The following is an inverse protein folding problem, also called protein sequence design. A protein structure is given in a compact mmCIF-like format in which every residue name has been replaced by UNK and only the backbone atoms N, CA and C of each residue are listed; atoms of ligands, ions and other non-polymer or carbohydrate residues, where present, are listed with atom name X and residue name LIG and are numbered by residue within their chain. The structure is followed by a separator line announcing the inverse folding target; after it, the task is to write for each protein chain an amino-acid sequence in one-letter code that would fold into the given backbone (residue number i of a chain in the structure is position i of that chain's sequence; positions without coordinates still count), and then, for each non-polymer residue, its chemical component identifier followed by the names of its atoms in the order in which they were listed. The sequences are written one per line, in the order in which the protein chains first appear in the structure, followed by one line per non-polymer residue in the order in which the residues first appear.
data_IF_323284487344
#
_entry.id   IF_323284487344
#
_cell.length_a   1.000
_cell.length_b   1.000
_cell.length_c   1.000
_cell.angle_alpha   90.00
_cell.angle_beta   90.00
_cell.angle_gamma   90.00
#
_symmetry.space_group_name_H-M   'P 1'
#
loop_
_entity.id
_entity.type
_entity.pdbx_description
1 polymer ?
#
# COMPACT_ATOMS: atom_id res chain seq x y z
N UNK A 1 -23.16 2.06 23.39
CA UNK A 1 -21.67 1.62 23.39
C UNK A 1 -21.09 2.88 23.36
N UNK A 2 -19.74 2.38 23.94
CA UNK A 2 -18.70 3.63 23.54
C UNK A 2 -17.77 2.80 22.91
N UNK A 3 -16.95 3.76 22.07
CA UNK A 3 -15.64 3.16 21.19
C UNK A 3 -14.73 4.69 21.78
N UNK A 4 -14.07 3.61 22.23
CA UNK A 4 -12.46 4.75 22.93
C UNK A 4 -11.31 4.53 22.22
N UNK A 5 -11.10 5.63 20.75
CA UNK A 5 -10.44 5.71 20.04
C UNK A 5 -8.51 5.82 20.44
N UNK A 6 -8.16 4.73 20.99
CA UNK A 6 -6.53 4.86 20.72
C UNK A 6 -5.62 4.90 19.70
N UNK A 7 -4.19 4.97 19.67
CA UNK A 7 -3.42 5.10 18.20
C UNK A 7 -3.62 4.25 17.73
N UNK A 8 -3.34 2.72 17.90
CA UNK A 8 -3.24 1.76 17.64
C UNK A 8 -4.24 0.62 17.90
N UNK A 9 -5.24 0.81 18.83
CA UNK A 9 -6.63 -0.13 18.94
C UNK A 9 -7.85 0.50 19.15
N UNK A 10 -8.65 0.80 19.02
CA UNK A 10 -10.03 0.88 19.27
C UNK A 10 -10.79 0.00 20.48
N UNK A 11 -11.37 0.53 21.99
CA UNK A 11 -11.59 -0.44 22.66
C UNK A 11 -13.14 -0.20 22.46
N UNK A 12 -13.65 -1.35 22.74
CA UNK A 12 -15.54 -1.00 22.60
C UNK A 12 -15.94 -1.26 24.13
N UNK A 13 -16.64 -0.67 24.57
CA UNK A 13 -17.71 -0.41 25.78
C UNK A 13 -18.89 -0.74 25.74
N UNK A 14 -19.86 -1.94 26.72
CA UNK A 14 -21.11 -1.93 26.01
C UNK A 14 -21.72 -1.68 25.27
N UNK A 15 -21.27 -2.65 24.37
CA UNK A 15 -21.71 -3.00 23.17
C UNK A 15 -23.00 -4.17 23.33
N UNK A 16 -24.25 -3.46 22.46
CA UNK A 16 -25.43 -4.24 21.91
C UNK A 16 -25.22 -5.43 20.97
N UNK A 17 -25.91 -6.45 21.01
CA UNK A 17 -25.53 -7.67 20.10
C UNK A 17 -25.65 -7.13 18.73
N UNK A 18 -25.95 -6.32 18.13
CA UNK A 18 -26.18 -5.87 16.27
C UNK A 18 -25.29 -4.97 16.24
N UNK A 19 -24.91 -4.21 17.30
CA UNK A 19 -23.86 -3.62 17.52
C UNK A 19 -22.25 -4.52 17.17
N UNK A 20 -22.56 -5.27 17.71
CA UNK A 20 -21.03 -6.63 17.87
C UNK A 20 -21.28 -7.35 16.22
N UNK A 21 -22.56 -7.92 16.21
CA UNK A 21 -22.66 -7.99 14.61
C UNK A 21 -21.87 -7.13 13.75
N UNK A 22 -22.05 -5.75 14.08
CA UNK A 22 -21.82 -4.97 12.54
C UNK A 22 -20.16 -4.68 12.79
N UNK A 23 -19.89 -4.87 13.86
CA UNK A 23 -17.83 -4.79 14.41
C UNK A 23 -17.33 -5.54 13.57
N UNK A 24 -17.80 -6.92 14.01
CA UNK A 24 -17.40 -7.91 13.67
C UNK A 24 -17.45 -8.38 12.22
N UNK A 25 -18.28 -7.67 11.52
CA UNK A 25 -18.34 -7.93 10.20
C UNK A 25 -17.35 -6.82 8.93
N UNK A 26 -17.39 -5.53 9.87
CA UNK A 26 -16.48 -4.53 9.46
C UNK A 26 -14.92 -5.34 9.76
N UNK A 27 -14.90 -5.79 10.77
CA UNK A 27 -13.49 -6.20 11.16
C UNK A 27 -12.83 -8.00 11.13
N UNK A 28 -14.00 -8.59 9.82
CA UNK A 28 -13.75 -9.74 9.20
C UNK A 28 -13.13 -9.77 7.69
N UNK A 29 -12.12 -10.30 7.26
CA UNK A 29 -11.81 -10.35 5.62
C UNK A 29 -11.62 -11.82 5.66
N UNK A 30 -12.70 -12.48 4.45
CA UNK A 30 -12.06 -13.71 4.09
C UNK A 30 -11.52 -13.64 3.16
N UNK A 31 -10.52 -14.99 2.78
CA UNK A 31 -9.93 -14.87 1.54
C UNK A 31 -9.10 -15.80 1.47
N UNK A 32 -8.93 -16.80 0.58
CA UNK A 32 -8.57 -18.22 -0.26
C UNK A 32 -6.94 -18.19 0.19
N UNK A 33 -6.69 -19.69 1.38
CA UNK A 33 -5.64 -19.88 0.98
C UNK A 33 -5.25 -21.30 -0.13
N UNK A 34 -4.34 -20.57 -0.25
CA UNK A 34 -3.39 -21.51 -1.61
C UNK A 34 -2.02 -22.54 -0.75
N UNK A 35 -2.35 -23.12 -1.25
CA UNK A 35 -0.80 -24.11 -1.08
C UNK A 35 -0.31 -24.51 -2.60
N UNK A 36 0.86 -24.57 -2.42
CA UNK A 36 1.64 -25.13 -3.47
C UNK A 36 1.92 -26.88 -3.79
N UNK A 37 1.34 -26.96 -4.51
CA UNK A 37 0.88 -28.83 -5.13
C UNK A 37 2.29 -28.88 -5.90
N UNK A 38 3.42 -30.17 -5.01
CA UNK A 38 4.38 -30.32 -5.89
C UNK A 38 4.03 -31.43 -7.06
N UNK A 39 3.11 -31.79 -7.14
CA UNK A 39 2.58 -32.61 -8.15
C UNK A 39 2.34 -31.99 -8.98
N UNK A 40 1.49 -31.36 -9.24
CA UNK A 40 0.85 -30.03 -10.46
C UNK A 40 1.84 -28.72 -10.25
N UNK A 41 2.54 -28.98 -9.94
CA UNK A 41 3.34 -27.76 -9.65
C UNK A 41 2.94 -26.12 -10.21
N UNK A 42 1.96 -25.98 -9.06
CA UNK A 42 0.96 -25.39 -8.96
C UNK A 42 0.46 -24.61 -7.52
N UNK A 43 0.17 -23.28 -7.45
CA UNK A 43 -0.85 -23.31 -6.66
C UNK A 43 -2.13 -23.42 -6.43
N UNK A 44 -2.99 -24.58 -5.40
CA UNK A 44 -4.05 -24.55 -5.45
C UNK A 44 -4.66 -24.36 -4.38
N UNK A 45 -6.34 -23.86 -4.12
CA UNK A 45 -6.87 -23.26 -3.54
C UNK A 45 -6.88 -24.07 -2.76
N UNK A 46 -6.73 -24.15 -1.44
CA UNK A 46 -7.10 -25.31 -0.20
C UNK A 46 -8.40 -25.01 0.58
N UNK A 47 -8.31 -23.62 1.34
CA UNK A 47 -9.89 -23.53 1.71
C UNK A 47 -10.00 -21.94 1.75
N UNK A 48 -11.10 -20.91 2.08
CA UNK A 48 -11.17 -19.64 2.12
C UNK A 48 -10.89 -19.70 4.00
N UNK A 49 -10.05 -18.53 4.42
CA UNK A 49 -9.59 -18.41 5.34
C UNK A 49 -10.29 -17.54 6.19
N UNK A 50 -11.42 -17.40 7.24
CA UNK A 50 -11.79 -16.01 7.76
C UNK A 50 -11.01 -15.34 8.68
N UNK A 51 -10.14 -13.90 8.40
CA UNK A 51 -9.37 -13.22 9.70
C UNK A 51 -10.17 -12.55 10.09
N UNK A 52 -10.15 -12.39 11.48
CA UNK A 52 -10.75 -11.59 12.38
C UNK A 52 -9.91 -10.54 12.93
N UNK A 53 -10.35 -9.55 12.90
CA UNK A 53 -9.26 -8.25 13.75
C UNK A 53 -10.22 -8.00 15.12
N UNK A 54 -10.93 -8.28 14.99
CA UNK A 54 -11.71 -7.93 16.07
C UNK A 54 -11.63 -9.10 17.34
N UNK A 55 -10.79 -8.69 18.40
CA UNK A 55 -10.64 -9.43 19.68
C UNK A 55 -12.13 -9.54 20.61
N UNK A 56 -13.02 -10.45 20.74
CA UNK A 56 -14.24 -10.41 21.17
C UNK A 56 -13.99 -10.28 23.25
N UNK A 57 -13.00 -11.12 23.27
CA UNK A 57 -12.30 -11.22 24.73
C UNK A 57 -12.03 -9.84 25.19
N UNK A 58 -11.19 -9.00 24.83
CA UNK A 58 -10.42 -8.23 25.22
C UNK A 58 -11.19 -6.99 24.66
N UNK A 59 -12.41 -6.69 23.75
CA UNK A 59 -13.41 -5.92 23.44
C UNK A 59 -12.70 -4.68 22.52
N UNK A 60 -11.77 -5.18 21.80
CA UNK A 60 -10.72 -3.88 20.66
C UNK A 60 -10.71 -4.70 19.23
N UNK A 61 -10.45 -3.28 18.67
CA UNK A 61 -10.18 -3.70 17.19
C UNK A 61 -9.29 -2.41 16.45
N UNK A 62 -8.44 -2.78 15.54
CA UNK A 62 -7.51 -1.88 14.78
C UNK A 62 -8.28 -0.62 15.01
N UNK A 63 -7.38 0.14 15.19
CA UNK A 63 -8.55 2.26 15.13
C UNK A 63 -8.60 2.53 13.57
N UNK A 64 -8.07 2.00 12.62
CA UNK A 64 -8.10 2.43 11.55
C UNK A 64 -9.71 1.63 11.07
N UNK A 65 -10.03 1.39 11.06
CA UNK A 65 -11.68 0.32 11.08
C UNK A 65 -12.26 1.53 11.75
N UNK A 66 -12.07 2.36 13.13
CA UNK A 66 -13.25 3.00 13.56
C UNK A 66 -14.27 4.07 12.90
N UNK A 67 -13.33 4.66 11.98
CA UNK A 67 -13.99 5.55 10.72
C UNK A 67 -15.40 4.83 9.95
N UNK A 68 -15.29 3.47 9.57
CA UNK A 68 -16.38 2.41 8.76
C UNK A 68 -17.44 2.24 10.09
N UNK A 69 -17.08 1.73 10.75
CA UNK A 69 -17.61 1.48 12.14
C UNK A 69 -18.75 2.62 12.75
N UNK A 70 -18.24 3.70 12.78
CA UNK A 70 -18.84 4.79 13.26
C UNK A 70 -19.98 5.52 11.96
N UNK A 71 -19.62 5.50 10.67
CA UNK A 71 -20.86 5.80 9.71
C UNK A 71 -20.97 4.69 9.53
N UNK A 72 -20.86 3.08 10.08
CA UNK A 72 -22.23 1.98 9.46
C UNK A 72 -23.42 2.13 10.76
N UNK A 73 -22.54 2.75 11.83
CA UNK A 73 -23.37 2.71 13.47
C UNK A 73 -24.11 4.02 13.16
N UNK A 74 -23.97 4.96 12.55
CA UNK A 74 -24.03 6.24 12.77
C UNK A 74 -25.94 6.22 12.61
N UNK A 75 -26.17 6.07 11.68
CA UNK A 75 -28.19 5.88 11.82
C UNK A 75 -28.39 4.64 12.93
N UNK A 76 -28.17 3.76 13.36
CA UNK A 76 -28.76 2.98 14.03
C UNK A 76 -29.56 3.65 15.63
N UNK A 77 -30.43 2.92 16.16
CA UNK A 77 -31.00 3.73 17.65
C UNK A 77 -30.17 3.93 18.43
N UNK A 78 -29.22 3.06 18.84
CA UNK A 78 -28.18 3.59 19.74
C UNK A 78 -26.83 3.44 18.96
N UNK A 79 -26.75 5.19 18.44
CA UNK A 79 -25.38 5.30 17.70
C UNK A 79 -24.48 5.81 18.75
N UNK A 80 -23.20 4.84 19.07
CA UNK A 80 -21.85 4.80 20.13
C UNK A 80 -21.59 6.26 19.95
N UNK A 81 -21.33 6.32 21.46
CA UNK A 81 -20.90 7.43 22.02
C UNK A 81 -18.61 7.76 21.39
N UNK A 82 -18.35 8.23 20.77
CA UNK A 82 -17.05 8.51 20.44
C UNK A 82 -16.20 9.20 21.21
N UNK A 83 -14.60 8.70 22.20
CA UNK A 83 -13.79 9.27 23.15
C UNK A 83 -12.77 8.80 21.95
N UNK A 84 -11.76 10.05 21.46
CA UNK A 84 -10.77 9.95 21.02
C UNK A 84 -9.83 10.25 22.42
N UNK A 85 -9.29 8.98 22.28
CA UNK A 85 -7.42 9.22 23.45
C UNK A 85 -6.77 9.02 22.29
N UNK A 86 -6.81 9.18 21.19
CA UNK A 86 -5.49 9.70 20.37
C UNK A 86 -4.37 10.73 20.65
N UNK A 87 -2.83 9.99 21.36
CA UNK A 87 -1.82 11.12 21.29
C UNK A 87 -1.40 11.37 19.99
N UNK A 88 -0.74 12.52 19.78
CA UNK A 88 -0.11 13.20 18.16
C UNK A 88 1.51 12.71 19.13
N UNK A 89 2.00 11.86 18.10
CA UNK A 89 3.49 12.00 18.81
C UNK A 89 4.22 13.03 19.15
N UNK A 90 5.21 13.23 19.88
CA UNK A 90 5.77 14.41 20.41
C UNK A 90 6.95 14.54 19.25
N UNK A 91 6.92 15.49 18.42
CA UNK A 91 8.14 15.87 17.69
C UNK A 91 9.04 15.79 17.96
N UNK A 92 10.60 15.48 17.13
CA UNK A 92 11.61 16.04 17.53
C UNK A 92 12.18 16.12 16.22
N UNK A 93 12.02 17.48 15.84
CA UNK A 93 12.63 17.71 13.81
C UNK A 93 13.81 17.29 13.60
N UNK A 94 14.30 16.95 12.78
CA UNK A 94 15.27 16.67 11.98
C UNK A 94 15.46 17.95 10.82
N UNK A 95 16.70 18.79 11.02
CA UNK A 95 16.72 19.32 9.67
C UNK A 95 16.65 18.46 8.51
N UNK A 96 16.23 18.96 7.34
CA UNK A 96 15.94 18.28 6.04
C UNK A 96 16.78 19.48 4.94
N UNK A 97 17.74 18.56 4.40
CA UNK A 97 18.82 19.25 3.18
C UNK A 97 17.99 19.21 2.03
N UNK A 98 17.48 20.66 1.44
CA UNK A 98 16.28 20.06 0.42
C UNK A 98 17.37 20.31 -1.04
N UNK A 99 18.55 19.13 -1.95
CA UNK A 99 19.07 19.03 -2.34
C UNK A 99 18.70 17.85 -3.42
N UNK A 100 18.47 18.10 -4.75
CA UNK A 100 18.42 17.45 -5.82
C UNK A 100 19.70 16.00 -6.23
N UNK A 101 19.50 15.61 -7.31
CA UNK A 101 20.25 15.08 -7.61
C UNK A 101 21.41 15.32 -7.85
N UNK A 102 21.91 16.16 -8.12
CA UNK A 102 22.39 16.82 -8.86
C UNK A 102 23.02 18.32 -7.48
N UNK A 103 22.78 17.70 -6.70
CA UNK A 103 23.36 18.91 -5.69
C UNK A 103 22.36 19.91 -5.32
N UNK A 104 21.81 20.62 -6.18
CA UNK A 104 20.91 21.82 -5.97
C UNK A 104 19.88 22.10 -5.11
N UNK A 105 19.73 23.28 -4.65
CA UNK A 105 19.01 23.23 -3.42
C UNK A 105 17.28 23.55 -4.15
N UNK A 106 16.58 22.88 -3.98
CA UNK A 106 15.07 22.73 -4.09
C UNK A 106 14.07 23.23 -2.85
N UNK A 107 13.39 24.22 -3.47
CA UNK A 107 12.05 24.75 -2.27
C UNK A 107 10.63 23.59 -2.69
N UNK A 108 10.60 23.25 -1.73
CA UNK A 108 9.35 22.58 -1.81
C UNK A 108 7.67 23.45 -2.43
N UNK A 109 7.47 22.53 -3.12
CA UNK A 109 6.38 23.63 -3.81
C UNK A 109 4.79 23.96 -2.78
N UNK A 110 4.26 24.42 -3.34
CA UNK A 110 3.38 25.40 -2.50
C UNK A 110 1.78 23.83 -1.78
N UNK A 111 1.60 22.81 -2.82
CA UNK A 111 0.74 21.70 -2.97
C UNK A 111 1.86 21.11 -2.23
N UNK A 112 3.25 20.62 -1.97
CA UNK A 112 3.94 20.10 -1.03
C UNK A 112 3.57 19.94 0.01
N UNK A 113 4.04 21.21 0.65
CA UNK A 113 3.98 21.91 1.90
C UNK A 113 2.20 22.09 2.35
N UNK A 114 1.40 22.08 1.54
CA UNK A 114 0.22 21.86 2.58
C UNK A 114 -0.06 20.24 2.23
N UNK A 115 0.20 19.34 1.75
CA UNK A 115 -0.13 18.29 1.88
C UNK A 115 0.76 17.43 2.99
N UNK A 116 1.98 18.20 3.91
CA UNK A 116 2.56 18.10 4.94
C UNK A 116 2.52 18.91 5.89
N UNK A 117 1.23 20.20 5.74
CA UNK A 117 0.37 20.71 7.06
C UNK A 117 -0.66 19.40 7.13
N UNK A 118 -1.73 19.23 6.58
CA UNK A 118 -2.87 18.88 6.64
C UNK A 118 -2.63 16.90 7.07
N UNK A 119 -1.14 16.58 6.96
CA UNK A 119 -0.68 15.26 7.54
C UNK A 119 -0.83 15.29 9.00
N UNK A 120 -0.57 16.56 9.80
CA UNK A 120 -0.13 16.75 10.71
C UNK A 120 -1.54 17.15 11.13
N UNK A 121 -2.93 17.62 10.84
CA UNK A 121 -3.55 18.25 11.38
C UNK A 121 -4.60 16.52 11.62
N UNK A 122 -4.69 15.86 10.60
CA UNK A 122 -5.57 14.49 10.37
C UNK A 122 -4.59 13.09 11.65
N UNK A 123 -3.42 13.36 11.54
CA UNK A 123 -2.71 12.01 11.86
C UNK A 123 -2.56 10.86 11.13
N UNK A 124 -3.79 10.35 10.67
CA UNK A 124 -3.88 9.69 9.17
C UNK A 124 -4.63 9.98 8.28
N UNK A 125 -4.51 9.15 7.09
CA UNK A 125 -4.74 9.75 5.93
C UNK A 125 -4.14 9.21 4.79
N UNK A 126 -4.33 9.61 3.60
CA UNK A 126 -3.95 9.28 2.06
C UNK A 126 -3.41 10.79 1.50
N UNK A 127 -2.16 10.96 1.60
CA UNK A 127 -1.75 12.03 0.64
C UNK A 127 -2.28 11.58 -0.98
N UNK A 128 -2.56 12.09 -1.62
CA UNK A 128 -3.17 11.91 -2.88
C UNK A 128 -2.71 13.01 -3.70
N UNK A 129 -1.14 12.78 -4.51
CA UNK A 129 -0.29 13.34 -5.74
C UNK A 129 -0.45 12.33 -6.99
N UNK A 130 -0.15 13.29 -8.06
CA UNK A 130 0.21 12.50 -9.13
C UNK A 130 1.65 11.76 -8.84
N UNK A 131 2.08 11.08 -9.93
CA UNK A 131 3.56 10.60 -10.63
C UNK A 131 4.11 11.79 -10.54
N UNK A 132 5.16 11.53 -10.06
CA UNK A 132 6.68 12.80 -10.37
C UNK A 132 6.09 14.13 -9.63
N UNK A 133 5.27 13.98 -8.44
CA UNK A 133 4.79 15.32 -7.54
C UNK A 133 5.68 15.45 -6.76
N UNK A 134 6.60 14.62 -6.47
CA UNK A 134 7.41 14.35 -5.03
C UNK A 134 6.99 13.83 -4.16
N UNK A 135 5.96 13.22 -4.17
CA UNK A 135 5.86 12.65 -3.01
C UNK A 135 6.84 11.86 -1.88
N UNK A 136 8.08 11.47 -1.87
CA UNK A 136 9.51 11.32 -1.92
C UNK A 136 9.60 12.19 -0.64
N UNK A 137 9.39 13.74 -1.43
CA UNK A 137 9.45 14.64 -0.39
C UNK A 137 9.18 15.05 0.42
N UNK A 138 7.35 14.29 0.58
CA UNK A 138 6.66 14.94 1.24
C UNK A 138 6.80 14.04 1.68
N UNK A 139 6.88 12.77 2.13
CA UNK A 139 7.77 11.75 2.75
C UNK A 139 8.19 11.88 3.80
N UNK A 140 9.65 12.43 3.18
CA UNK A 140 10.86 13.10 3.27
C UNK A 140 10.76 14.26 4.79
N UNK A 141 9.61 15.37 4.04
CA UNK A 141 9.22 16.27 4.75
C UNK A 141 8.39 16.03 6.40
N UNK A 142 7.98 15.09 6.37
CA UNK A 142 7.13 14.41 7.26
C UNK A 142 8.09 13.35 8.02
N UNK A 143 8.69 13.00 7.75
CA UNK A 143 9.93 11.99 8.24
C UNK A 143 10.35 13.28 9.29
N UNK A 144 10.90 13.96 8.87
CA UNK A 144 11.86 15.15 8.99
C UNK A 144 11.33 15.75 10.41
N UNK A 145 9.91 16.05 10.30
CA UNK A 145 9.06 16.60 11.90
C UNK A 145 8.91 15.73 12.47
N UNK A 146 8.99 14.63 12.14
CA UNK A 146 8.66 13.56 13.36
C UNK A 146 9.86 13.11 14.32
N UNK A 147 10.76 13.16 12.98
CA UNK A 147 12.21 12.90 13.46
C UNK A 147 12.53 11.56 14.06
N UNK A 148 12.40 11.44 14.92
CA UNK A 148 12.53 9.37 15.19
C UNK A 148 11.89 8.32 15.47
N UNK A 149 11.74 7.29 15.16
CA UNK A 149 10.22 5.98 15.07
C UNK A 149 9.55 6.25 13.71
N UNK A 150 10.62 6.82 12.83
CA UNK A 150 9.98 6.61 11.40
C UNK A 150 10.22 5.42 10.52
N UNK A 151 9.26 4.84 10.15
CA UNK A 151 9.29 3.60 9.06
C UNK A 151 8.31 4.10 7.67
N UNK A 152 9.35 3.80 6.60
CA UNK A 152 8.87 4.07 5.46
C UNK A 152 8.24 2.61 4.70
N UNK A 153 7.30 2.16 4.73
CA UNK A 153 7.34 1.06 3.72
C UNK A 153 7.16 1.19 2.53
N UNK A 154 7.69 -0.01 1.57
CA UNK A 154 7.91 -0.21 0.25
C UNK A 154 7.44 -1.84 -0.06
N UNK A 155 7.11 -2.39 -1.51
CA UNK A 155 6.62 -3.13 -1.34
C UNK A 155 7.88 -3.90 -2.24
N UNK A 156 8.81 -3.04 -2.80
CA UNK A 156 9.79 -3.72 -3.87
C UNK A 156 11.02 -3.41 -3.39
N UNK A 157 11.85 -4.03 -3.62
CA UNK A 157 13.64 -3.96 -3.77
C UNK A 157 14.07 -2.46 -4.49
N UNK A 158 13.43 -2.98 -5.16
CA UNK A 158 14.38 -1.56 -6.39
C UNK A 158 13.62 0.01 -5.54
N UNK A 159 12.13 -0.19 -5.18
CA UNK A 159 11.82 1.09 -4.27
C UNK A 159 12.57 1.35 -2.95
N UNK A 160 12.89 0.32 -2.60
CA UNK A 160 13.37 0.04 -1.24
C UNK A 160 15.12 0.98 -1.47
N UNK A 161 15.95 0.72 -2.08
CA UNK A 161 16.92 1.39 -2.74
C UNK A 161 17.30 2.80 -3.30
N UNK A 162 15.82 3.32 -3.89
CA UNK A 162 15.22 4.20 -4.79
C UNK A 162 15.18 5.20 -3.54
N UNK A 163 14.46 4.91 -2.06
CA UNK A 163 13.57 5.84 -1.51
C UNK A 163 14.73 5.99 0.12
N UNK A 164 15.73 4.98 0.03
CA UNK A 164 16.86 4.97 1.25
C UNK A 164 17.70 6.28 0.41
N UNK A 165 18.12 5.86 -0.87
CA UNK A 165 18.82 6.72 -1.50
C UNK A 165 18.12 8.31 -1.65
N UNK A 166 17.22 8.56 -1.49
CA UNK A 166 16.72 10.06 -1.44
C UNK A 166 16.64 10.36 -0.13
N UNK A 167 16.05 9.13 0.74
CA UNK A 167 16.37 10.01 2.22
C UNK A 167 17.51 10.22 3.15
N UNK A 168 19.03 9.38 2.57
CA UNK A 168 19.76 9.92 2.86
C UNK A 168 20.50 11.37 2.36
N UNK A 169 20.30 11.55 1.21
CA UNK A 169 20.44 13.10 0.57
C UNK A 169 19.64 13.93 1.14
N UNK A 170 18.68 13.60 1.95
CA UNK A 170 17.17 14.76 2.46
C UNK A 170 17.97 15.14 3.96
N UNK A 171 18.50 13.98 4.41
CA UNK A 171 18.84 13.96 5.85
C UNK A 171 20.77 13.92 6.11
N UNK A 172 20.89 14.97 7.20
CA UNK A 172 22.70 14.30 7.50
C UNK A 172 22.84 13.53 8.81
N UNK A 173 22.08 12.82 8.40
CA UNK A 173 22.04 11.32 9.16
C UNK A 173 22.42 9.89 8.60
N UNK A 174 22.51 8.70 9.24
CA UNK A 174 21.94 7.74 8.74
C UNK A 174 21.26 7.32 8.85
N UNK A 175 20.52 6.82 7.59
CA UNK A 175 18.70 6.06 7.28
C UNK A 175 18.98 5.12 7.67
N UNK A 176 18.38 4.51 8.12
CA UNK A 176 18.14 2.51 8.10
C UNK A 176 17.16 1.90 7.49
N UNK A 177 17.93 0.86 6.65
CA UNK A 177 17.33 -0.30 5.26
C UNK A 177 17.05 -1.72 6.14
N UNK A 178 15.70 -2.10 6.23
CA UNK A 178 15.09 -3.24 6.25
C UNK A 178 14.71 -3.73 4.79
N UNK A 179 15.64 -5.02 4.45
CA UNK A 179 14.98 -5.38 3.39
C UNK A 179 16.71 -6.26 2.44
N UNK A 180 16.46 -6.81 1.64
CA UNK A 180 17.54 -7.23 0.44
C UNK A 180 18.98 -7.97 1.34
N UNK A 181 17.98 -8.43 2.40
CA UNK A 181 19.54 -9.24 3.45
C UNK A 181 19.97 -8.29 4.53
N UNK A 182 19.28 -7.03 4.65
CA UNK A 182 19.93 -6.13 5.00
C UNK A 182 18.97 -6.02 6.63
N UNK A 183 19.01 -5.41 7.92
CA UNK A 183 18.56 -5.59 8.64
C UNK A 183 19.60 -4.59 9.73
N UNK A 184 19.10 -3.01 9.49
CA UNK A 184 19.74 -1.84 10.31
C UNK A 184 18.65 -0.89 10.24
N UNK A 185 17.94 -0.74 11.19
CA UNK A 185 16.65 -0.37 12.17
C UNK A 185 17.69 0.90 12.31
N UNK A 186 17.52 2.53 12.09
CA UNK A 186 17.89 3.72 12.26
C UNK A 186 16.69 4.50 12.95
N UNK A 187 16.69 5.94 13.36
CA UNK A 187 15.90 6.61 13.48
C UNK A 187 15.02 7.10 12.26
N UNK A 188 15.17 6.59 11.25
CA UNK A 188 13.81 6.95 10.06
C UNK A 188 14.71 6.07 9.09
N UNK A 189 13.60 4.44 9.04
CA UNK A 189 14.09 3.48 8.35
C UNK A 189 13.03 2.95 6.99
N UNK A 190 13.85 2.65 6.26
CA UNK A 190 13.12 2.66 5.01
C UNK A 190 13.00 0.73 4.80
N UNK A 191 11.95 0.36 4.50
CA UNK A 191 11.73 -1.25 4.91
C UNK A 191 10.90 -1.67 3.97
N UNK A 192 11.46 -2.90 3.30
CA UNK A 192 10.12 -3.79 2.81
C UNK A 192 9.03 -4.55 3.52
N UNK A 193 7.58 -4.39 3.24
CA UNK A 193 6.64 -4.96 4.10
C UNK A 193 7.19 -6.62 4.10
N UNK A 194 7.46 -6.82 3.13
CA UNK A 194 7.64 -8.92 3.01
C UNK A 194 9.07 -8.73 4.28
N UNK A 195 9.80 -8.09 4.38
CA UNK A 195 11.24 -8.68 5.60
C UNK A 195 10.76 -8.65 6.51
N UNK A 196 10.16 -7.57 7.04
CA UNK A 196 8.97 -7.30 8.11
C UNK A 196 8.17 -8.22 8.72
N UNK A 197 7.26 -8.80 7.71
CA UNK A 197 6.24 -9.99 7.97
C UNK A 197 7.19 -11.23 8.47
N UNK A 198 7.59 -11.31 7.40
CA UNK A 198 8.64 -12.55 7.80
C UNK A 198 9.44 -12.90 9.55
N UNK A 199 9.95 -11.59 10.26
CA UNK A 199 10.55 -11.03 11.34
C UNK A 199 9.56 -10.93 12.48
N UNK A 200 8.19 -10.78 12.00
CA UNK A 200 7.52 -10.10 13.10
C UNK A 200 7.40 -10.54 14.68
N UNK A 201 7.47 -12.12 14.44
CA UNK A 201 7.63 -12.76 15.52
C UNK A 201 8.95 -12.78 16.79
N UNK A 202 9.83 -12.10 15.46
CA UNK A 202 11.13 -11.93 16.36
C UNK A 202 11.31 -10.75 17.58
N UNK A 203 11.97 -11.11 18.46
CA UNK A 203 12.37 -10.03 19.53
C UNK A 203 12.88 -8.98 19.25
N UNK A 204 13.44 -8.90 18.02
CA UNK A 204 14.07 -7.91 17.85
C UNK A 204 13.27 -6.95 16.83
N UNK A 205 12.42 -7.63 15.86
CA UNK A 205 11.18 -6.84 15.02
C UNK A 205 10.19 -6.34 16.02
N UNK A 206 9.88 -6.70 17.11
CA UNK A 206 8.82 -6.04 18.25
C UNK A 206 9.63 -5.34 18.82
N UNK A 207 10.62 -5.51 18.84
CA UNK A 207 11.65 -4.21 19.87
C UNK A 207 11.66 -2.55 18.86
N UNK A 208 11.69 -3.23 17.59
CA UNK A 208 11.61 -2.10 16.69
C UNK A 208 10.39 -1.45 16.63
N UNK A 209 9.03 -2.53 16.13
CA UNK A 209 8.24 -1.94 15.71
C UNK A 209 7.77 -1.35 17.38
N UNK A 210 7.87 -1.37 18.36
CA UNK A 210 7.62 -0.77 19.51
C UNK A 210 7.95 0.75 19.34
N UNK A 211 9.19 1.01 19.02
CA UNK A 211 9.66 2.42 18.76
C UNK A 211 8.91 3.26 18.04
N UNK A 212 8.19 2.75 16.69
CA UNK A 212 8.00 3.46 15.61
C UNK A 212 6.52 4.08 15.81
N UNK A 213 6.96 5.65 15.47
CA UNK A 213 5.79 6.30 15.93
C UNK A 213 5.29 6.74 14.52
N UNK A 214 5.69 7.06 13.13
CA UNK A 214 4.74 7.09 12.06
C UNK A 214 5.27 6.20 11.56
N UNK A 215 4.21 5.87 10.59
CA UNK A 215 4.32 4.61 9.46
C UNK A 215 3.94 5.45 7.92
N UNK A 216 4.69 5.70 7.28
CA UNK A 216 4.62 6.26 5.35
C UNK A 216 4.83 5.23 4.25
N UNK A 217 3.43 4.68 3.78
CA UNK A 217 3.08 4.38 2.48
C UNK A 217 3.21 4.31 1.23
N UNK A 218 3.76 3.57 0.28
CA UNK A 218 4.04 4.11 -1.32
C UNK A 218 3.06 3.22 -2.40
N UNK A 219 2.42 3.38 -3.26
CA UNK A 219 2.29 3.57 -4.48
C UNK A 219 0.88 3.21 -5.05
N UNK A 220 0.25 3.31 -6.31
CA UNK A 220 -0.98 3.29 -6.78
C UNK A 220 -1.20 3.90 -8.69
N UNK A 221 -2.58 2.62 -8.98
CA UNK A 221 -2.85 2.63 -10.33
C UNK A 221 -4.00 3.14 -10.91
N UNK A 222 -4.65 3.88 -12.27
CA UNK A 222 -6.04 4.13 -12.31
C UNK A 222 -7.23 2.90 -12.63
N UNK A 223 -8.57 3.54 -12.59
CA UNK A 223 -9.95 3.06 -12.65
C UNK A 223 -10.16 2.63 -13.64
N UNK A 224 -9.47 2.54 -14.87
CA UNK A 224 -9.97 2.00 -16.57
C UNK A 224 -9.18 0.72 -16.68
N UNK A 225 -7.69 0.82 -15.61
CA UNK A 225 -7.08 -0.56 -15.84
C UNK A 225 -8.24 -1.36 -15.65
N UNK A 226 -7.77 -2.69 -17.04
CA UNK A 226 -7.66 -4.30 -16.50
C UNK A 226 -7.23 -4.77 -15.78
N UNK A 227 -7.94 -5.45 -15.15
CA UNK A 227 -7.29 -6.55 -14.32
C UNK A 227 -7.55 -7.85 -14.57
N UNK A 228 -6.70 -8.79 -15.07
CA UNK A 228 -6.72 -9.71 -15.04
C UNK A 228 -6.67 -10.72 -13.60
N UNK A 229 -8.05 -11.36 -13.58
CA UNK A 229 -8.63 -12.04 -12.60
C UNK A 229 -7.96 -13.91 -12.77
N UNK A 230 -7.90 -13.86 -11.34
CA UNK A 230 -7.61 -15.88 -11.06
C UNK A 230 -8.33 -16.72 -11.87
N UNK A 231 -10.04 -16.35 -12.38
CA UNK A 231 -10.69 -17.18 -13.17
C UNK A 231 -10.47 -16.77 -14.50
N UNK A 232 -9.15 -16.29 -15.14
CA UNK A 232 -9.21 -15.60 -16.82
C UNK A 232 -10.01 -14.69 -17.24
N UNK A 233 -10.76 -14.20 -16.37
CA UNK A 233 -11.64 -12.69 -16.47
C UNK A 233 -10.62 -11.91 -16.54
N UNK A 234 -11.32 -10.64 -17.24
CA UNK A 234 -11.07 -8.71 -17.26
C UNK A 234 -12.13 -8.42 -16.25
N UNK A 235 -11.19 -7.72 -14.99
CA UNK A 235 -12.14 -6.79 -14.51
C UNK A 235 -11.39 -5.09 -14.53
N UNK A 236 -12.06 -3.75 -14.64
CA UNK A 236 -11.50 -2.67 -14.56
C UNK A 236 -11.04 -2.85 -13.11
N UNK A 237 -10.14 -2.20 -12.74
CA UNK A 237 -9.95 -1.20 -11.06
C UNK A 237 -10.70 -0.91 -10.46
N UNK A 238 -11.79 0.07 -11.48
CA UNK A 238 -12.75 0.85 -11.70
C UNK A 238 -14.17 -0.21 -10.65
N UNK A 239 -14.67 -1.35 -11.25
CA UNK A 239 -15.27 -2.60 -11.29
C UNK A 239 -14.41 -3.28 -9.97
N UNK A 240 -13.38 -3.52 -9.64
CA UNK A 240 -13.13 -4.02 -8.76
C UNK A 240 -13.24 -2.93 -7.44
N UNK A 241 -12.79 -1.40 -7.36
CA UNK A 241 -13.13 -0.85 -6.51
C UNK A 241 -14.21 -0.52 -5.61
N UNK A 242 -15.16 -1.06 -6.27
CA UNK A 242 -16.81 -1.16 -5.63
C UNK A 242 -17.16 -2.78 -5.09
N UNK A 243 -16.26 -3.27 -5.56
CA UNK A 243 -16.87 -5.01 -5.68
C UNK A 243 -15.33 -6.03 -5.16
N UNK A 244 -14.43 -5.39 -4.80
CA UNK A 244 -13.09 -6.41 -4.80
C UNK A 244 -12.74 -7.28 -3.50
N UNK A 245 -13.68 -7.08 -2.68
CA UNK A 245 -13.69 -8.60 -1.55
C UNK A 245 -14.32 -9.72 -2.32
N UNK A 246 -13.30 -11.10 -1.89
CA UNK A 246 -13.37 -12.43 -2.54
C UNK A 246 -12.71 -12.08 -3.98
N UNK A 247 -12.29 -11.18 -4.20
CA UNK A 247 -11.75 -10.95 -5.80
C UNK A 247 -10.31 -11.38 -5.49
N UNK A 248 -9.45 -12.79 -6.87
CA UNK A 248 -8.21 -12.58 -7.09
C UNK A 248 -7.70 -12.09 -8.11
N UNK A 249 -6.49 -11.99 -8.10
CA UNK A 249 -6.06 -11.07 -9.82
C UNK A 249 -4.71 -12.45 -9.87
N UNK A 250 -4.57 -12.16 -11.14
CA UNK A 250 -2.68 -13.01 -11.49
C UNK A 250 -2.23 -11.78 -11.46
N UNK A 251 -1.30 -12.37 -10.79
CA UNK A 251 0.27 -11.75 -10.76
C UNK A 251 1.33 -12.64 -10.83
N UNK A 252 2.39 -12.05 -12.05
CA UNK A 252 3.33 -12.34 -12.75
C UNK A 252 4.46 -11.92 -11.70
N UNK A 253 5.45 -12.94 -11.85
CA UNK A 253 6.58 -12.87 -10.98
C UNK A 253 7.76 -13.07 -11.57
N UNK A 254 8.60 -12.44 -12.24
CA UNK A 254 9.91 -11.91 -12.92
C UNK A 254 10.85 -13.45 -12.49
N UNK A 255 11.23 -13.24 -11.44
CA UNK A 255 12.43 -13.77 -11.03
C UNK A 255 12.23 -15.48 -11.01
N UNK A 256 11.09 -15.95 -10.77
CA UNK A 256 10.86 -17.58 -10.99
C UNK A 256 10.03 -17.87 -12.09
N UNK A 257 9.46 -16.57 -12.96
CA UNK A 257 8.92 -16.64 -14.54
C UNK A 257 7.39 -17.52 -14.24
N UNK A 258 6.88 -17.03 -13.39
CA UNK A 258 5.49 -17.85 -13.52
C UNK A 258 4.39 -16.92 -12.84
N UNK A 259 3.47 -17.03 -13.30
CA UNK A 259 2.01 -16.79 -12.64
C UNK A 259 1.25 -17.25 -11.36
N UNK A 260 0.73 -16.55 -11.12
CA UNK A 260 -0.18 -17.23 -10.13
C UNK A 260 -1.21 -16.06 -9.23
N UNK A 261 -2.17 -16.00 -8.70
CA UNK A 261 -3.36 -15.68 -7.81
C UNK A 261 -2.86 -15.33 -6.84
N UNK A 262 -3.28 -13.75 -6.34
CA UNK A 262 -3.49 -13.21 -5.29
C UNK A 262 -4.62 -12.19 -5.07
N UNK A 263 -4.87 -12.85 -4.08
CA UNK A 263 -6.10 -11.58 -3.51
C UNK A 263 -5.62 -9.61 -3.47
N UNK A 264 -6.75 -9.39 -3.98
CA UNK A 264 -6.98 -8.12 -3.34
C UNK A 264 -7.35 -7.61 -2.11
N UNK A 265 -6.15 -6.92 -1.30
CA UNK A 265 -6.50 -6.65 -0.26
C UNK A 265 -7.11 -5.03 -0.08
N UNK A 266 -6.61 -4.20 -0.80
CA UNK A 266 -7.18 -3.00 -0.68
C UNK A 266 -7.32 -1.93 -2.02
N UNK A 267 -8.32 -1.74 -2.54
CA UNK A 267 -8.12 -0.69 -4.10
C UNK A 267 -8.95 0.84 -3.91
N UNK A 268 -7.75 1.90 -3.83
CA UNK A 268 -7.48 3.20 -3.17
C UNK A 268 -7.65 3.93 -5.26
N UNK A 269 -9.11 4.95 -5.19
CA UNK A 269 -9.51 5.47 -6.20
C UNK A 269 -8.60 7.45 -6.26
N UNK A 270 -8.31 7.84 -7.17
CA UNK A 270 -7.55 8.89 -7.20
C UNK A 270 -8.38 9.69 -7.79
N UNK A 271 -8.74 11.27 -7.41
CA UNK A 271 -9.99 12.10 -7.52
C UNK A 271 -8.77 13.08 -8.66
N UNK A 272 -8.28 13.34 -9.68
CA UNK A 272 -7.39 14.16 -9.90
C UNK A 272 -7.16 13.28 -11.53
N UNK A 273 -7.88 13.89 -12.83
CA UNK A 273 -7.13 13.53 -13.86
C UNK A 273 -5.93 13.85 -14.51
N UNK A 274 -5.63 12.22 -15.19
CA UNK A 274 -4.07 12.89 -15.24
C UNK A 274 -3.76 11.76 -16.43
N UNK A 275 -2.97 12.41 -17.45
CA UNK A 275 -3.20 12.05 -18.70
C UNK A 275 -2.46 10.75 -19.19
N UNK A 276 -3.36 10.08 -19.66
CA UNK A 276 -3.46 8.83 -20.07
C UNK A 276 -2.74 8.49 -21.25
N UNK A 277 -1.57 7.41 -21.14
CA UNK A 277 -1.08 6.86 -22.55
C UNK A 277 -2.29 5.83 -23.01
N UNK A 278 -2.20 5.75 -24.41
CA UNK A 278 -2.99 4.59 -25.29
C UNK A 278 -1.66 3.87 -26.19
N UNK A 279 -1.49 3.33 -25.33
CA UNK A 279 -0.61 2.15 -26.13
C UNK A 279 -1.36 1.13 -27.14
N UNK A 280 -1.42 0.94 -28.19
CA UNK A 280 -2.10 -0.18 -29.88
C UNK A 280 -0.72 -0.91 -29.74
N UNK A 281 -0.78 -2.12 -29.44
CA UNK A 281 -0.02 -3.75 -29.59
C UNK A 281 -0.69 -4.67 -30.15
N UNK A 282 0.20 -4.66 -30.98
CA UNK A 282 -0.46 -5.56 -32.01
C UNK A 282 0.58 -6.89 -31.73
N UNK A 283 -0.29 -8.17 -31.43
CA UNK A 283 0.01 -9.66 -31.36
C UNK A 283 0.16 -10.59 -32.35
N UNK A 284 -0.59 -10.15 -33.84
CA UNK A 284 -0.65 -11.19 -34.54
C UNK A 284 -1.24 -9.91 -35.86
N UNK A 285 -1.50 -10.75 -37.28
CA UNK A 285 -1.46 -9.64 -38.57
C UNK A 285 -2.88 -8.82 -37.98
N UNK A 286 -4.21 -9.00 -37.81
CA UNK A 286 -5.43 -9.12 -37.20
C UNK A 286 -5.73 -8.93 -35.65
N UNK A 287 -4.71 -9.26 -34.87
CA UNK A 287 -5.43 -9.08 -33.32
C UNK A 287 -4.36 -7.56 -32.49
N UNK A 288 -5.18 -6.53 -32.54
CA UNK A 288 -4.60 -5.52 -31.66
C UNK A 288 -5.28 -5.46 -30.16
N UNK A 289 -4.47 -5.19 -29.62
CA UNK A 289 -5.33 -4.87 -28.13
C UNK A 289 -4.57 -3.42 -27.75
N UNK A 290 -5.47 -3.12 -26.60
CA UNK A 290 -4.86 -1.19 -26.26
C UNK A 290 -4.83 -1.65 -24.99
N UNK A 291 -3.62 -1.05 -24.50
CA UNK A 291 -3.53 -0.95 -23.22
C UNK A 291 -3.69 0.50 -22.89
N UNK A 292 -4.00 1.42 -21.95
CA UNK A 292 -4.23 2.58 -21.07
C UNK A 292 -3.79 2.72 -19.43
N UNK A 293 -2.64 3.25 -19.86
CA UNK A 293 -1.87 3.63 -18.59
C UNK A 293 -1.28 5.20 -18.26
N UNK A 294 -0.99 5.70 -17.23
CA UNK A 294 -0.59 6.63 -17.16
C UNK A 294 1.20 6.60 -17.69
N UNK A 295 1.54 7.73 -17.67
CA UNK A 295 2.71 7.64 -18.60
C UNK A 295 4.14 6.87 -17.71
N UNK A 296 3.93 7.18 -16.32
CA UNK A 296 4.88 6.13 -15.46
C UNK A 296 4.49 5.25 -15.11
N UNK A 297 3.60 4.33 -15.50
CA UNK A 297 3.14 2.44 -15.63
C UNK A 297 4.44 1.69 -16.13
N UNK A 298 4.72 1.17 -15.66
CA UNK A 298 6.26 0.29 -16.43
C UNK A 298 5.52 -0.46 -17.31
N UNK A 299 6.31 -1.67 -18.64
CA UNK A 299 5.44 -2.61 -19.23
C UNK A 299 6.53 -3.17 -19.37
N UNK A 300 6.72 -4.26 -19.75
CA UNK A 300 7.67 -5.39 -19.72
C UNK A 300 7.73 -4.79 -21.30
N UNK A 301 9.49 -4.86 -21.59
CA UNK A 301 9.63 -4.79 -23.01
C UNK A 301 10.93 -5.52 -22.89
N UNK A 302 11.25 -6.59 -23.85
CA UNK A 302 12.60 -7.50 -23.83
C UNK A 302 13.55 -7.61 -22.52
N UNK A 303 12.25 -7.84 -21.22
CA UNK A 303 12.88 -8.12 -20.33
C UNK A 303 13.42 -7.11 -19.21
N UNK A 304 12.99 -6.03 -20.06
CA UNK A 304 13.24 -4.67 -19.10
C UNK A 304 11.70 -3.75 -18.76
N UNK A 305 11.90 -3.32 -17.91
CA UNK A 305 10.78 -2.63 -17.21
C UNK A 305 11.07 -1.15 -17.87
N UNK A 306 10.14 -1.02 -18.64
CA UNK A 306 10.03 0.15 -19.64
C UNK A 306 9.16 1.00 -19.10
N UNK A 307 8.72 2.68 -18.70
CA UNK A 307 7.52 3.10 -18.38
C UNK A 307 7.15 3.86 -20.04
N UNK A 308 5.69 3.69 -19.55
CA UNK A 308 4.55 3.73 -21.27
C UNK A 308 5.10 5.15 -21.67
N UNK A 309 5.67 6.32 -21.28
CA UNK A 309 5.95 7.56 -21.74
C UNK A 309 6.93 7.17 -22.87
N UNK A 310 8.31 6.17 -22.30
CA UNK A 310 9.46 6.04 -23.32
C UNK A 310 9.79 5.13 -24.32
N UNK A 311 8.26 4.14 -24.12
CA UNK A 311 7.52 3.35 -24.73
C UNK A 311 7.91 3.78 -26.62
N UNK A 312 8.74 2.96 -27.36
CA UNK A 312 8.91 3.33 -29.14
C UNK A 312 8.35 2.37 -29.88
N UNK A 313 7.34 3.23 -31.31
CA UNK A 313 7.06 2.39 -31.74
C UNK A 313 7.75 1.24 -32.68
N UNK A 314 7.62 -0.02 -32.27
CA UNK A 314 8.24 -0.96 -32.90
C UNK A 314 8.96 -1.65 -31.79
N UNK A 315 8.80 -1.19 -30.25
CA UNK A 315 9.63 -1.87 -29.12
C UNK A 315 8.07 -3.17 -29.15
N UNK A 316 9.00 -4.34 -28.66
CA UNK A 316 8.40 -5.86 -28.53
C UNK A 316 7.77 -5.85 -27.01
N UNK A 317 7.03 -6.11 -26.90
CA UNK A 317 5.92 -6.08 -25.15
C UNK A 317 6.00 -7.42 -24.89
N UNK A 318 6.35 -7.54 -23.40
CA UNK A 318 6.31 -9.37 -22.94
C UNK A 318 4.81 -9.36 -23.15
N UNK A 319 4.43 -10.75 -23.44
CA UNK A 319 2.71 -10.59 -23.34
C UNK A 319 3.24 -12.61 -22.77
N UNK A 320 2.21 -12.64 -21.68
CA UNK A 320 1.91 -14.10 -21.12
C UNK A 320 0.02 -14.41 -21.99
N UNK A 321 0.54 -15.03 -22.71
CA UNK A 321 -0.70 -16.10 -23.27
C UNK A 321 -1.11 -16.92 -22.19
N UNK A 322 -2.79 -17.14 -22.34
CA UNK A 322 -3.34 -17.19 -21.44
C UNK A 322 -3.08 -18.67 -21.38
N UNK A 323 -2.93 -19.84 -22.28
CA UNK A 323 -2.40 -21.10 -22.13
C UNK A 323 -1.18 -21.51 -21.24
N UNK A 324 -0.59 -20.09 -20.71
CA UNK A 324 0.82 -20.54 -20.11
C UNK A 324 0.88 -19.85 -18.62
N UNK A 325 -0.96 -19.59 -18.41
CA UNK A 325 -1.42 -19.33 -17.36
C UNK A 325 -1.45 -20.65 -16.63
N UNK A 326 -1.04 -21.37 -15.33
CA UNK A 326 -1.67 -22.18 -14.64
C UNK A 326 -2.98 -22.47 -14.24
#
# INVERSE_FOLDING_TARGET
MDLIVNNSYTEVRNPDLAQLEAIEKVCSIVFPEFKWDYVQKKYIKKRMIKKRYFDRKASYFPSGLAPKILELLKNSKNAPNFLDKRCKPKNSPIPITYLNEKGIKMNPRWYQKRAFEEAFEVTRGIIYHPTRSGKTLIMGMIAGEVGYGVLILVNQKTLLKQIHNVMSRLFDLNIGIIGNGLWDPQPITVATVQTLINRVDTGECKKFLDSIRCILIDECLPSSAKILMADLSYKTLGELYLNYKNECIISYDKDINLCYGNNIINIVKKPKKQKIYKIKVACDENISYIIRCSGDHKILVNDHWVKAKHLKIGDNLTCIKTQDIP
#
